data_IF_638310651200
#
_entry.id   IF_638310651200
#
_cell.length_a   1.000
_cell.length_b   1.000
_cell.length_c   1.000
_cell.angle_alpha   90.00
_cell.angle_beta   90.00
_cell.angle_gamma   90.00
#
_symmetry.space_group_name_H-M   'P 1'
#
loop_
_entity.id
_entity.type
_entity.pdbx_description
1 polymer ?
#
# COMPACT_ATOMS: atom_id res chain seq x y z
N UNK A 1 10.21 12.53 -4.63
CA UNK A 1 9.07 13.54 -4.29
C UNK A 1 9.25 15.01 -4.47
N UNK A 2 10.68 15.03 -4.08
CA UNK A 2 11.65 15.98 -4.36
C UNK A 2 11.05 17.20 -5.56
N UNK A 3 10.53 18.06 -5.31
CA UNK A 3 9.71 19.26 -6.88
C UNK A 3 10.40 18.21 -8.31
N UNK A 4 9.86 16.39 -8.12
CA UNK A 4 9.91 15.90 -8.76
C UNK A 4 8.49 15.83 -9.65
N UNK A 5 8.72 16.08 -11.25
CA UNK A 5 7.47 15.11 -11.67
C UNK A 5 7.63 14.01 -11.96
N UNK A 6 6.39 13.20 -11.87
CA UNK A 6 6.26 11.78 -12.87
C UNK A 6 6.54 11.36 -13.67
N UNK A 7 5.76 12.45 -14.47
CA UNK A 7 5.49 12.52 -15.85
C UNK A 7 6.90 12.75 -16.59
N UNK A 8 8.18 13.06 -15.89
CA UNK A 8 9.30 13.05 -16.70
C UNK A 8 10.31 12.06 -16.28
N UNK A 9 11.25 11.40 -17.15
CA UNK A 9 12.34 10.44 -16.62
C UNK A 9 13.39 11.41 -15.90
N UNK A 10 13.73 10.77 -14.81
CA UNK A 10 14.54 11.09 -13.97
C UNK A 10 15.95 10.28 -13.48
N UNK A 11 16.76 10.47 -13.51
CA UNK A 11 17.85 9.78 -12.77
C UNK A 11 18.25 9.21 -11.00
N UNK A 12 17.13 10.28 -10.34
CA UNK A 12 16.77 9.92 -8.80
C UNK A 12 15.01 9.19 -8.78
N UNK A 13 15.38 8.63 -7.65
CA UNK A 13 14.13 7.54 -7.43
C UNK A 13 14.04 6.50 -8.33
N UNK A 14 12.95 5.94 -8.45
CA UNK A 14 12.81 4.26 -9.20
C UNK A 14 12.16 4.50 -10.00
N UNK A 15 11.02 5.30 -9.48
CA UNK A 15 9.64 5.22 -10.99
C UNK A 15 9.16 6.25 -11.41
N UNK A 16 8.95 6.79 -12.60
CA UNK A 16 8.41 7.86 -13.29
C UNK A 16 7.50 7.17 -14.42
N UNK A 17 6.60 7.86 -14.93
CA UNK A 17 5.43 7.63 -15.89
C UNK A 17 6.60 7.11 -17.46
N UNK A 18 7.86 7.42 -18.08
CA UNK A 18 8.21 6.92 -18.92
C UNK A 18 8.80 5.75 -18.72
N UNK A 19 9.58 5.36 -17.38
CA UNK A 19 9.94 4.00 -17.41
C UNK A 19 9.12 2.91 -16.69
N UNK A 20 7.89 3.43 -16.32
CA UNK A 20 6.31 2.64 -16.54
C UNK A 20 6.20 2.36 -17.98
N UNK A 21 5.83 3.07 -18.72
CA UNK A 21 5.69 2.69 -20.21
C UNK A 21 6.98 2.21 -20.74
N UNK A 22 8.09 2.27 -20.69
CA UNK A 22 9.28 1.25 -21.39
C UNK A 22 9.32 -0.03 -20.56
N UNK A 23 9.14 0.04 -19.26
CA UNK A 23 8.94 -1.67 -18.55
C UNK A 23 7.79 -2.12 -19.08
N UNK A 24 6.79 -1.65 -19.92
CA UNK A 24 5.30 -2.01 -20.29
C UNK A 24 4.19 -2.29 -19.27
N UNK A 25 4.60 -1.46 -18.21
CA UNK A 25 3.98 -1.57 -16.84
C UNK A 25 2.01 -1.06 -17.11
N UNK A 26 1.26 -2.07 -16.96
CA UNK A 26 -0.13 -1.81 -17.81
C UNK A 26 -1.08 -1.29 -16.36
N UNK A 27 -0.72 -1.56 -15.47
CA UNK A 27 -1.47 -0.92 -13.61
C UNK A 27 -0.49 -0.98 -12.50
N UNK A 28 -0.57 -0.07 -11.69
CA UNK A 28 -0.04 0.48 -10.79
C UNK A 28 -0.45 0.90 -9.71
N UNK A 29 -0.06 0.30 -8.25
CA UNK A 29 -0.80 0.76 -7.21
C UNK A 29 0.21 1.69 -6.68
N UNK A 30 -0.52 3.11 -6.77
CA UNK A 30 0.35 4.21 -5.84
C UNK A 30 -0.18 4.40 -4.52
N UNK A 31 0.59 3.93 -3.83
CA UNK A 31 0.68 4.17 -2.03
C UNK A 31 0.89 5.85 -1.61
N UNK A 32 -0.06 5.97 -0.55
CA UNK A 32 0.49 7.05 0.27
C UNK A 32 1.06 6.59 1.44
N UNK A 33 2.61 7.55 2.16
CA UNK A 33 2.95 6.86 3.03
C UNK A 33 2.79 8.55 4.04
N UNK A 34 1.79 8.54 5.07
CA UNK A 34 1.86 9.49 5.40
C UNK A 34 2.51 9.57 7.05
N UNK A 35 3.39 8.37 7.46
CA UNK A 35 4.04 8.91 8.47
C UNK A 35 4.89 8.05 8.17
N UNK A 36 6.46 7.90 9.09
CA UNK A 36 7.50 6.92 8.85
C UNK A 36 8.08 7.51 10.22
N UNK A 37 8.50 6.34 10.89
CA UNK A 37 9.43 6.60 12.26
C UNK A 37 10.68 6.74 11.74
N UNK A 38 11.07 7.60 12.83
CA UNK A 38 12.66 7.93 12.87
C UNK A 38 13.29 6.62 13.65
N UNK A 39 14.58 6.24 12.53
CA UNK A 39 15.01 5.41 12.65
C UNK A 39 14.44 4.07 12.77
N UNK A 40 13.62 3.80 11.51
CA UNK A 40 12.59 2.72 10.77
C UNK A 40 13.59 1.00 10.92
N UNK A 41 13.02 0.51 11.35
CA UNK A 41 13.62 -0.42 10.43
C UNK A 41 12.77 -2.29 11.29
N UNK A 42 13.18 -3.40 10.27
CA UNK A 42 12.44 -4.47 10.56
C UNK A 42 12.01 -5.23 11.87
N UNK A 43 13.41 -5.33 12.76
CA UNK A 43 12.75 -5.92 14.21
C UNK A 43 11.13 -4.98 15.31
N UNK A 44 11.61 -4.05 15.33
CA UNK A 44 10.49 -3.07 16.23
C UNK A 44 10.61 -1.80 16.15
N UNK A 45 9.55 -0.92 15.96
CA UNK A 45 9.24 0.53 15.90
C UNK A 45 8.54 1.21 16.75
N UNK A 46 8.30 2.03 17.24
CA UNK A 46 7.76 2.87 18.33
C UNK A 46 6.93 3.84 17.60
N UNK A 47 5.40 3.83 18.39
CA UNK A 47 4.25 4.98 17.18
C UNK A 47 4.56 6.14 17.93
N UNK A 48 5.43 6.49 18.73
CA UNK A 48 6.13 7.45 19.43
C UNK A 48 7.29 8.29 18.55
N UNK A 49 7.84 7.62 18.38
CA UNK A 49 8.81 7.76 17.26
C UNK A 49 9.11 8.81 16.52
N UNK A 50 9.86 10.18 16.53
CA UNK A 50 9.74 11.40 15.31
C UNK A 50 9.17 10.75 13.75
N UNK A 51 8.36 11.44 13.61
CA UNK A 51 8.11 11.03 11.88
C UNK A 51 8.80 12.15 10.68
N UNK A 52 9.55 11.28 9.80
CA UNK A 52 10.57 11.69 8.89
C UNK A 52 9.35 12.62 7.56
N UNK A 53 7.90 11.88 7.47
CA UNK A 53 7.54 12.44 6.86
C UNK A 53 7.35 14.19 7.11
N UNK A 54 7.12 14.43 8.43
CA UNK A 54 7.22 15.86 8.86
C UNK A 54 8.05 16.73 8.12
N UNK A 55 9.28 16.54 8.56
CA UNK A 55 10.40 16.94 8.05
C UNK A 55 10.54 17.08 6.65
N UNK A 56 10.13 15.92 5.72
CA UNK A 56 10.22 16.19 4.10
C UNK A 56 8.94 17.10 3.63
N UNK A 57 7.54 17.28 4.57
CA UNK A 57 6.42 18.04 4.20
C UNK A 57 6.53 19.46 4.12
N UNK A 58 7.79 19.40 5.45
CA UNK A 58 8.24 21.32 5.73
C UNK A 58 9.15 21.51 4.43
N UNK A 59 10.35 20.90 3.97
CA UNK A 59 11.46 20.97 3.20
C UNK A 59 10.79 21.21 1.77
N UNK A 60 9.71 20.47 1.56
CA UNK A 60 8.96 20.60 0.18
C UNK A 60 7.94 21.59 0.60
N UNK A 61 7.49 22.23 1.24
CA UNK A 61 6.60 23.23 1.67
C UNK A 61 5.12 22.81 0.84
N UNK A 62 4.92 21.57 1.44
CA UNK A 62 3.47 20.79 1.25
C UNK A 62 2.62 21.83 2.28
N UNK A 63 1.44 21.90 1.79
CA UNK A 63 0.63 22.53 2.37
C UNK A 63 0.23 22.96 3.99
N UNK A 64 -0.07 23.35 4.88
CA UNK A 64 -0.17 24.17 5.98
C UNK A 64 -0.70 23.02 6.81
N UNK A 65 -1.95 22.21 6.24
CA UNK A 65 -2.53 21.35 7.67
C UNK A 65 -1.86 20.12 7.07
N UNK A 66 -0.92 19.89 6.35
CA UNK A 66 -0.09 18.68 6.36
C UNK A 66 1.06 18.33 7.58
N UNK A 67 1.24 19.27 8.03
CA UNK A 67 1.65 19.79 9.26
C UNK A 67 1.61 18.46 10.31
N UNK A 68 0.20 18.50 10.41
CA UNK A 68 -0.79 18.24 11.88
C UNK A 68 -1.13 17.26 11.45
N UNK A 69 -2.07 17.26 10.07
CA UNK A 69 -3.10 15.92 10.26
C UNK A 69 -2.19 14.80 8.78
N UNK A 70 -2.38 13.46 9.39
CA UNK A 70 -1.95 12.35 8.49
C UNK A 70 -2.77 12.39 7.21
N UNK A 71 -3.99 12.61 7.84
CA UNK A 71 -5.22 12.76 6.36
C UNK A 71 -5.05 14.15 5.18
N UNK A 72 -4.51 14.75 5.77
CA UNK A 72 -4.47 16.19 5.10
C UNK A 72 -2.91 15.90 3.92
N UNK A 73 -2.43 14.67 4.86
CA UNK A 73 -0.84 14.42 3.86
C UNK A 73 -0.91 13.55 2.88
N UNK A 74 -2.29 12.26 3.21
CA UNK A 74 -2.81 11.55 2.25
C UNK A 74 -3.74 12.32 1.18
N UNK A 75 -4.76 13.30 1.56
CA UNK A 75 -5.63 13.66 0.45
C UNK A 75 -4.29 14.93 -0.28
N UNK A 76 -3.35 15.31 0.13
CA UNK A 76 -2.42 16.08 -0.63
C UNK A 76 -1.50 15.54 -1.94
N UNK A 77 -1.11 13.78 -1.57
CA UNK A 77 -0.81 12.84 -1.98
C UNK A 77 -1.87 13.02 -3.32
N UNK A 78 -2.64 12.18 -3.22
CA UNK A 78 -3.75 12.31 -3.79
C UNK A 78 -4.23 13.03 -5.38
N UNK A 79 -4.33 14.21 -4.45
CA UNK A 79 -4.29 15.68 -5.31
C UNK A 79 -3.33 15.84 -6.41
N UNK A 80 -2.06 15.58 -6.26
CA UNK A 80 -1.13 15.59 -6.84
C UNK A 80 -0.84 14.62 -7.91
N UNK A 81 -1.66 13.40 -7.87
CA UNK A 81 -1.74 12.43 -8.50
C UNK A 81 -2.85 12.23 -9.67
N UNK A 82 -4.07 12.86 -9.37
CA UNK A 82 -5.16 13.44 -10.17
C UNK A 82 -4.01 14.60 -10.96
N UNK A 83 -3.58 15.74 -10.48
CA UNK A 83 -2.85 16.59 -11.16
C UNK A 83 -1.54 15.92 -12.57
N UNK A 84 -1.31 14.68 -12.18
CA UNK A 84 -0.10 14.45 -12.90
C UNK A 84 -1.49 13.42 -13.89
N UNK A 85 -2.59 13.11 -13.74
CA UNK A 85 -2.75 12.42 -14.99
C UNK A 85 -3.99 13.39 -15.60
N UNK A 86 -4.26 14.47 -15.04
CA UNK A 86 -4.86 15.52 -16.07
C UNK A 86 -4.14 15.63 -17.08
N UNK A 87 -2.82 16.09 -16.84
CA UNK A 87 -1.49 16.59 -17.55
C UNK A 87 -1.10 15.50 -18.41
N UNK A 88 -1.18 14.48 -18.38
CA UNK A 88 -0.77 13.40 -19.23
C UNK A 88 -1.89 12.63 -19.36
N UNK A 89 -2.34 11.87 -21.01
CA UNK A 89 -3.12 11.05 -21.22
C UNK A 89 -2.57 9.35 -21.27
N UNK A 90 -1.42 9.75 -21.20
CA UNK A 90 -0.73 8.14 -20.53
C UNK A 90 -0.56 7.94 -19.10
N UNK A 91 -1.31 8.22 -18.21
CA UNK A 91 -1.44 8.11 -17.28
C UNK A 91 -3.04 8.37 -16.54
N UNK A 92 -4.13 6.87 -16.49
CA UNK A 92 -5.24 7.05 -15.75
C UNK A 92 -5.77 6.49 -14.08
N UNK A 93 -5.69 7.80 -13.34
CA UNK A 93 -6.37 7.43 -12.15
C UNK A 93 -7.76 6.49 -12.19
N UNK A 94 -7.45 5.38 -11.86
CA UNK A 94 -9.18 3.95 -11.76
C UNK A 94 -9.25 4.22 -11.05
N UNK A 95 -11.17 4.29 -10.56
CA UNK A 95 -11.50 4.27 -9.50
C UNK A 95 -12.98 2.89 -9.20
N UNK A 96 -12.71 2.51 -10.18
CA UNK A 96 -13.59 1.23 -10.90
C UNK A 96 -13.45 0.20 -11.99
N UNK A 97 -13.43 -1.16 -11.59
CA UNK A 97 -13.18 -2.48 -12.36
C UNK A 97 -13.52 -2.19 -13.85
N UNK A 98 -14.66 -1.02 -13.95
CA UNK A 98 -15.12 -0.61 -15.70
C UNK A 98 -13.93 0.30 -16.01
N UNK A 99 -13.39 0.81 -15.67
CA UNK A 99 -12.14 2.11 -15.65
C UNK A 99 -11.25 0.94 -15.98
N UNK A 100 -10.85 -0.01 -15.12
CA UNK A 100 -9.69 -0.58 -15.33
C UNK A 100 -10.07 -1.43 -16.70
N UNK A 101 -11.29 -1.84 -16.69
CA UNK A 101 -10.96 -2.73 -17.97
C UNK A 101 -10.88 -1.82 -19.37
N UNK A 102 -11.48 -1.23 -19.07
CA UNK A 102 -11.31 0.17 -20.21
C UNK A 102 -10.36 0.71 -20.66
N UNK A 103 -9.31 1.00 -19.71
CA UNK A 103 -7.72 1.20 -19.93
C UNK A 103 -6.37 0.11 -20.34
N UNK A 104 -7.21 -1.32 -19.39
CA UNK A 104 -6.70 -2.31 -20.59
C UNK A 104 -7.00 -2.65 -21.75
N UNK A 105 -8.37 -2.38 -22.32
CA UNK A 105 -8.45 -2.51 -23.97
C UNK A 105 -7.80 -1.57 -24.58
N UNK A 106 -7.61 -0.40 -24.41
CA UNK A 106 -6.99 0.77 -24.73
C UNK A 106 -5.55 0.25 -25.26
N UNK A 107 -4.67 -0.60 -24.34
CA UNK A 107 -3.46 -0.74 -24.76
C UNK A 107 -3.48 -2.31 -25.26
N UNK A 108 -4.37 -2.80 -25.38
CA UNK A 108 -4.20 -3.85 -26.05
C UNK A 108 -4.71 -3.72 -27.73
N UNK A 109 -5.53 -2.37 -27.80
CA UNK A 109 -5.29 -1.26 -29.35
C UNK A 109 -4.11 -0.36 -29.81
N UNK A 110 -2.88 -0.84 -28.45
CA UNK A 110 -2.03 -0.16 -28.54
C UNK A 110 -1.66 1.36 -28.18
N UNK A 111 -2.63 1.46 -27.46
CA UNK A 111 -2.47 3.03 -26.40
C UNK A 111 -1.16 2.69 -25.42
N UNK A 112 -0.04 3.75 -25.50
CA UNK A 112 0.58 3.80 -24.33
C UNK A 112 -0.11 4.34 -23.41
N UNK A 113 -0.79 3.44 -22.08
CA UNK A 113 -1.30 3.96 -21.06
C UNK A 113 -0.42 3.14 -19.70
N UNK A 114 -1.06 3.90 -18.68
CA UNK A 114 -1.08 3.16 -17.17
C UNK A 114 -2.07 3.20 -16.89
N UNK A 115 -2.69 2.40 -15.82
CA UNK A 115 -3.77 2.15 -15.43
C UNK A 115 -3.41 2.68 -13.81
N UNK A 116 -3.37 3.65 -13.17
CA UNK A 116 -3.03 4.04 -11.36
C UNK A 116 -3.99 3.91 -10.84
N UNK A 117 -3.58 2.97 -9.39
CA UNK A 117 -5.32 2.62 -8.60
C UNK A 117 -4.18 3.61 -7.28
N UNK A 118 -5.48 4.35 -6.15
CA UNK A 118 -4.39 4.96 -5.29
C UNK A 118 -4.86 4.29 -3.88
N UNK A 119 -3.80 4.27 -3.02
CA UNK A 119 -3.83 3.49 -2.02
C UNK A 119 -3.31 3.47 -0.81
N UNK A 120 -3.23 3.94 0.34
CA UNK A 120 -2.97 4.09 1.58
C UNK A 120 -1.72 3.01 2.06
N UNK A 121 -0.65 3.40 2.48
CA UNK A 121 0.34 2.50 3.25
C UNK A 121 0.10 2.80 4.72
N UNK A 122 -0.83 2.16 5.63
CA UNK A 122 -1.16 2.18 6.65
C UNK A 122 -2.04 3.20 6.80
N UNK A 123 -3.18 3.24 6.99
CA UNK A 123 -4.33 3.82 7.81
C UNK A 123 -4.51 4.58 9.09
N UNK A 124 -3.46 4.67 9.92
CA UNK A 124 -2.87 5.78 10.43
C UNK A 124 -2.97 7.40 9.65
N UNK A 125 -3.37 7.19 8.11
CA UNK A 125 -4.09 8.44 7.40
C UNK A 125 -5.63 8.73 8.05
N UNK A 126 -6.33 7.74 8.77
CA UNK A 126 -7.38 8.25 9.14
C UNK A 126 -7.66 9.29 10.36
N UNK A 127 -6.55 9.53 10.74
CA UNK A 127 -6.20 10.46 12.08
C UNK A 127 -7.39 10.19 12.81
N UNK A 128 -7.60 8.94 13.04
CA UNK A 128 -8.21 8.76 13.84
C UNK A 128 -10.12 8.89 14.53
N UNK A 129 -10.14 8.96 12.80
CA UNK A 129 -11.78 9.42 12.57
C UNK A 129 -12.71 8.52 11.34
N UNK A 130 -13.11 7.73 11.91
CA UNK A 130 -13.71 6.68 10.75
C UNK A 130 -14.47 7.56 9.47
N UNK A 131 -15.40 8.84 9.34
CA UNK A 131 -15.47 9.49 8.37
C UNK A 131 -14.32 9.67 7.90
N UNK A 132 -13.44 10.05 7.97
CA UNK A 132 -11.93 9.80 6.90
C UNK A 132 -11.74 8.88 5.57
N UNK A 133 -12.64 7.52 5.67
CA UNK A 133 -12.77 6.45 5.40
C UNK A 133 -13.41 7.00 3.47
N UNK A 134 -14.62 7.50 4.19
CA UNK A 134 -15.65 8.01 2.88
C UNK A 134 -14.77 9.12 2.33
N UNK A 135 -14.37 10.22 3.00
CA UNK A 135 -13.17 11.36 2.65
C UNK A 135 -12.34 10.47 1.52
N UNK A 136 -11.62 9.81 1.63
CA UNK A 136 -10.44 9.04 1.05
C UNK A 136 -11.17 8.20 0.17
N UNK A 137 -12.52 7.59 0.29
CA UNK A 137 -13.08 7.23 -0.78
C UNK A 137 -13.30 7.79 -1.77
N UNK A 138 -14.14 8.85 -1.54
CA UNK A 138 -14.53 10.13 -2.50
C UNK A 138 -13.50 10.67 -3.37
N UNK A 139 -11.92 10.55 -2.65
CA UNK A 139 -10.67 11.49 -3.47
C UNK A 139 -10.14 10.09 -4.37
N UNK A 140 -10.50 8.91 -4.72
CA UNK A 140 -10.35 8.14 -5.34
C UNK A 140 -9.53 6.92 -4.70
N UNK A 141 -9.64 6.65 -3.58
CA UNK A 141 -8.41 5.58 -2.87
C UNK A 141 -9.89 4.27 -2.67
N UNK A 142 -9.05 3.32 -3.54
CA UNK A 142 -9.94 1.82 -3.62
C UNK A 142 -8.74 1.10 -2.36
N UNK A 143 -7.92 0.79 -2.20
CA UNK A 143 -6.99 0.05 -1.42
C UNK A 143 -6.72 1.04 -0.58
N UNK A 144 -6.38 -0.01 1.09
CA UNK A 144 -6.09 0.67 2.30
C UNK A 144 -5.52 -0.96 3.25
N UNK A 145 -4.27 0.01 3.41
CA UNK A 145 -3.11 -0.78 4.31
C UNK A 145 -3.78 -0.38 5.58
N UNK A 146 -3.89 -1.42 6.40
CA UNK A 146 -4.35 -0.90 7.76
C UNK A 146 -3.08 -0.69 8.88
N UNK A 147 -2.04 -1.50 8.94
CA UNK A 147 -0.55 -0.78 9.07
C UNK A 147 0.36 -0.40 8.29
N UNK A 148 1.33 0.27 8.98
CA UNK A 148 2.94 0.18 8.65
C UNK A 148 4.30 0.06 9.38
N UNK A 149 5.25 0.50 8.93
CA UNK A 149 6.47 -0.26 10.49
C UNK A 149 5.91 0.23 11.88
N UNK A 150 5.23 0.46 12.77
CA UNK A 150 4.33 0.91 14.02
C UNK A 150 2.99 0.55 13.98
N UNK A 151 2.58 0.05 15.21
CA UNK A 151 1.25 0.26 15.79
C UNK A 151 0.34 1.51 15.41
N UNK A 152 -0.59 1.40 15.43
CA UNK A 152 -1.55 2.26 15.14
C UNK A 152 -2.80 1.75 15.64
N UNK A 153 -3.91 3.04 15.55
CA UNK A 153 -5.18 2.76 16.24
C UNK A 153 -5.74 1.82 15.65
N UNK A 154 -5.52 1.26 14.41
CA UNK A 154 -6.36 -0.10 13.86
C UNK A 154 -5.81 -1.41 14.71
N UNK A 155 -4.78 -1.28 15.24
CA UNK A 155 -4.13 -2.76 15.68
C UNK A 155 -2.92 -2.41 15.42
N UNK A 156 -2.27 -3.71 15.92
CA UNK A 156 -0.32 -4.22 16.05
C UNK A 156 0.02 -4.21 14.44
N UNK A 157 1.22 -3.40 14.38
CA UNK A 157 1.83 -3.47 13.19
C UNK A 157 2.55 -4.84 13.37
N UNK A 158 3.43 -6.14 12.16
CA UNK A 158 4.90 -6.87 12.42
C UNK A 158 5.44 -6.25 12.84
N UNK A 159 5.86 -4.76 12.24
CA UNK A 159 7.07 -4.23 13.16
C UNK A 159 7.06 -3.39 14.17
N UNK A 160 5.95 -3.20 14.71
CA UNK A 160 5.02 -2.51 16.01
C UNK A 160 5.97 -3.43 17.41
N UNK A 161 5.74 -2.75 18.63
CA UNK A 161 6.05 -2.98 19.71
C UNK A 161 5.32 -4.06 20.69
N UNK A 162 3.75 -4.03 19.84
CA UNK A 162 2.68 -4.89 21.11
C UNK A 162 2.36 -6.07 19.84
N UNK A 163 2.37 -6.47 18.94
CA UNK A 163 1.89 -7.90 18.21
C UNK A 163 0.38 -8.06 18.51
N UNK A 164 0.03 -6.96 18.84
CA UNK A 164 -1.61 -7.05 18.88
C UNK A 164 -2.44 -7.32 17.80
N UNK A 165 -3.70 -7.53 18.03
CA UNK A 165 -4.72 -7.59 16.62
C UNK A 165 -5.28 -6.52 16.51
N UNK A 166 -6.54 -6.47 16.14
CA UNK A 166 -7.04 -5.35 15.50
C UNK A 166 -8.18 -5.04 17.30
N UNK A 167 -7.83 -3.33 17.02
CA UNK A 167 -8.53 -2.69 18.30
C UNK A 167 -10.20 -2.49 18.13
N UNK A 168 -10.74 -1.90 18.54
CA UNK A 168 -12.07 -1.64 18.32
C UNK A 168 -12.43 -0.93 17.16
N UNK A 169 -11.33 0.76 16.96
CA UNK A 169 -11.82 1.05 15.81
C UNK A 169 -11.53 0.37 14.54
N UNK A 170 -10.25 -0.26 14.61
CA UNK A 170 -9.69 -1.22 14.34
C UNK A 170 -10.87 -1.93 13.32
N UNK A 171 -11.45 -2.65 13.82
CA UNK A 171 -13.02 -3.56 13.54
C UNK A 171 -13.89 -2.56 12.74
N UNK A 172 -14.14 -1.33 13.80
CA UNK A 172 -15.12 -0.74 12.83
C UNK A 172 -14.55 -0.13 11.69
N UNK A 173 -13.16 -0.17 11.25
CA UNK A 173 -12.77 0.72 10.28
C UNK A 173 -12.63 -0.26 9.03
N UNK A 174 -12.33 -1.84 9.46
CA UNK A 174 -12.25 -2.70 8.58
C UNK A 174 -13.55 -2.84 8.05
N UNK A 175 -14.55 -3.23 8.67
CA UNK A 175 -16.08 -3.39 8.58
C UNK A 175 -16.58 -2.03 7.10
N UNK A 176 -16.40 -0.89 7.31
CA UNK A 176 -16.73 0.46 6.86
C UNK A 176 -15.54 -0.24 5.23
N UNK A 177 -14.80 -0.60 5.74
CA UNK A 177 -13.35 -0.37 4.22
C UNK A 177 -14.44 -1.77 3.36
N UNK A 178 -14.38 -2.64 4.06
CA UNK A 178 -15.34 -3.69 3.43
C UNK A 178 -16.60 -3.24 2.97
N UNK A 179 -17.68 -2.81 3.65
CA UNK A 179 -19.05 -2.01 3.07
C UNK A 179 -18.73 -1.48 1.94
N UNK A 180 -17.61 -0.73 1.96
CA UNK A 180 -17.53 0.59 0.18
C UNK A 180 -16.81 -0.05 -0.73
N UNK A 181 -16.51 -1.31 -0.45
CA UNK A 181 -15.96 -2.07 -1.39
C UNK A 181 -14.53 -1.76 -1.40
N UNK A 182 -13.91 -1.36 -0.72
CA UNK A 182 -12.48 -0.84 -0.73
C UNK A 182 -11.31 -2.15 -0.50
N UNK A 183 -10.55 -2.21 -0.91
CA UNK A 183 -9.53 -3.81 -0.98
C UNK A 183 -8.74 -3.12 0.20
N UNK A 184 -8.86 -4.40 0.97
CA UNK A 184 -7.77 -4.37 2.37
C UNK A 184 -7.08 -5.25 2.39
N UNK A 185 -5.52 -4.09 2.01
CA UNK A 185 -4.27 -4.66 2.34
C UNK A 185 -3.50 -4.97 3.94
N UNK A 186 -3.15 -6.27 4.06
CA UNK A 186 -2.60 -6.48 5.45
C UNK A 186 -1.10 -6.60 5.33
N UNK A 187 -0.43 -6.12 4.27
CA UNK A 187 1.02 -6.20 4.87
C UNK A 187 1.38 -4.88 5.46
N UNK A 188 2.26 -5.16 6.42
CA UNK A 188 2.59 -4.53 7.41
C UNK A 188 1.77 -5.17 8.87
N UNK A 189 0.66 -5.85 8.73
CA UNK A 189 -0.24 -5.82 10.07
C UNK A 189 0.54 -7.63 10.45
N UNK A 190 0.21 -6.90 11.79
CA UNK A 190 0.68 -8.46 12.83
C UNK A 190 0.30 -9.51 12.00
N UNK A 191 0.30 -10.97 12.39
CA UNK A 191 -0.30 -12.09 12.69
C UNK A 191 -1.66 -12.21 12.92
N UNK A 192 -1.63 -11.56 14.49
CA UNK A 192 -3.27 -11.44 14.90
C UNK A 192 -4.41 -10.68 13.88
N UNK A 193 -3.84 -9.41 13.58
CA UNK A 193 -4.15 -8.59 12.93
C UNK A 193 -4.63 -9.30 11.85
N UNK A 194 -4.34 -10.15 11.05
CA UNK A 194 -4.28 -10.48 10.13
C UNK A 194 -5.42 -11.95 10.04
N UNK A 195 -6.00 -12.36 11.23
CA UNK A 195 -6.23 -13.70 11.50
C UNK A 195 -7.15 -12.52 12.07
N UNK A 196 -7.18 -11.50 12.81
CA UNK A 196 -8.87 -10.99 13.02
C UNK A 196 -9.84 -10.72 11.96
N UNK A 197 -8.57 -10.15 10.68
CA UNK A 197 -9.46 -9.48 9.85
C UNK A 197 -10.34 -10.74 8.98
N UNK A 198 -9.56 -12.33 8.93
CA UNK A 198 -9.86 -13.09 8.24
C UNK A 198 -10.94 -13.78 8.65
N UNK A 199 -11.33 -13.02 10.64
CA UNK A 199 -12.59 -14.27 11.10
C UNK A 199 -13.61 -13.12 11.24
N UNK A 200 -13.23 -11.64 10.50
CA UNK A 200 -14.06 -10.30 10.80
C UNK A 200 -15.22 -10.33 9.11
N UNK A 201 -14.53 -10.54 8.11
CA UNK A 201 -14.77 -10.59 6.82
C UNK A 201 -15.31 -11.64 5.61
N UNK A 202 -15.87 -11.76 5.13
CA UNK A 202 -15.13 -12.92 3.71
C UNK A 202 -14.73 -12.32 2.69
N UNK A 203 -14.90 -10.86 2.06
CA UNK A 203 -14.38 -10.18 1.07
C UNK A 203 -12.99 -10.88 1.02
N UNK A 204 -12.07 -10.89 -0.40
CA UNK A 204 -10.45 -11.07 -0.23
C UNK A 204 -10.04 -10.46 -0.29
N UNK A 205 -8.71 -10.17 0.31
CA UNK A 205 -7.47 -9.83 0.87
C UNK A 205 -6.93 -9.65 0.04
N UNK A 206 -5.45 -8.24 0.13
CA UNK A 206 -4.23 -8.14 -0.37
C UNK A 206 -3.44 -8.62 0.52
N UNK A 207 -2.33 -8.84 -0.16
CA UNK A 207 -1.45 -8.57 0.53
C UNK A 207 0.20 -7.86 -0.45
N UNK A 208 0.05 -6.53 -0.31
CA UNK A 208 0.63 -5.77 -1.52
C UNK A 208 1.99 -5.87 -1.78
N UNK A 209 3.07 -6.34 -0.56
CA UNK A 209 4.34 -6.62 -1.45
C UNK A 209 4.61 -7.81 0.54
N UNK A 210 4.98 -9.28 -0.12
CA UNK A 210 6.15 -10.00 1.37
C UNK A 210 6.20 -11.22 1.10
N UNK A 211 7.25 -11.65 1.65
CA UNK A 211 7.58 -13.05 1.02
C UNK A 211 7.36 -14.33 1.62
N UNK A 212 7.32 -14.99 1.65
CA UNK A 212 6.78 -16.74 2.10
C UNK A 212 7.56 -16.85 3.27
N UNK A 213 7.24 -17.39 4.59
CA UNK A 213 7.69 -17.40 5.50
C UNK A 213 8.70 -19.20 5.66
N UNK A 214 7.90 -20.26 4.72
CA UNK A 214 8.36 -21.45 4.56
C UNK A 214 9.61 -21.15 3.58
N UNK A 215 9.32 -20.46 2.62
CA UNK A 215 10.54 -19.99 1.45
C UNK A 215 11.75 -19.49 2.18
N UNK A 216 11.74 -18.30 2.68
CA UNK A 216 12.41 -16.95 3.44
C UNK A 216 12.29 -16.92 4.79
N UNK A 217 12.61 -17.34 5.69
CA UNK A 217 12.09 -17.47 7.49
C UNK A 217 12.63 -16.25 7.74
N UNK A 218 12.33 -15.06 7.49
CA UNK A 218 12.07 -13.51 8.05
C UNK A 218 11.14 -13.46 8.87
N UNK A 219 11.28 -12.45 9.64
CA UNK A 219 10.07 -11.43 10.40
C UNK A 219 9.09 -11.25 9.51
N UNK A 220 9.19 -10.45 8.66
CA UNK A 220 8.35 -9.78 7.03
C UNK A 220 7.67 -10.28 6.69
N UNK A 221 7.73 -11.97 6.52
CA UNK A 221 7.40 -12.70 5.65
C UNK A 221 5.98 -13.25 6.37
N UNK A 222 5.09 -13.76 5.29
CA UNK A 222 3.72 -14.37 5.99
C UNK A 222 4.14 -15.47 6.17
N UNK A 223 3.46 -16.01 7.13
CA UNK A 223 3.19 -17.51 7.31
C UNK A 223 2.50 -18.01 6.40
N UNK A 224 2.89 -19.60 6.12
CA UNK A 224 2.26 -20.37 5.29
C UNK A 224 0.90 -20.52 5.58
N UNK A 225 0.71 -20.71 6.71
CA UNK A 225 -0.90 -20.88 7.39
C UNK A 225 -1.38 -19.56 6.88
N UNK A 226 -1.29 -18.56 6.75
CA UNK A 226 -2.10 -16.87 6.73
C UNK A 226 -2.25 -17.12 5.38
N UNK A 227 -0.83 -17.57 4.58
CA UNK A 227 -1.06 -17.40 2.88
C UNK A 227 -1.98 -18.49 2.45
N UNK A 228 -2.38 -19.53 3.17
CA UNK A 228 -3.01 -20.29 2.53
C UNK A 228 -4.59 -19.74 2.57
N UNK A 229 -5.09 -19.69 4.25
CA UNK A 229 -6.24 -18.92 4.23
C UNK A 229 -6.66 -17.50 3.33
N UNK A 230 -5.81 -16.69 3.20
CA UNK A 230 -5.67 -15.77 2.47
C UNK A 230 -5.96 -16.27 0.42
N UNK A 231 -5.47 -17.38 -0.19
CA UNK A 231 -5.27 -17.77 -1.05
C UNK A 231 -7.07 -18.66 -1.13
N UNK A 232 -7.08 -18.91 -0.31
CA UNK A 232 -8.72 -19.72 -0.61
C UNK A 232 -9.77 -19.01 -0.41
N UNK A 233 -9.97 -17.51 -0.42
CA UNK A 233 -10.87 -16.41 -0.03
C UNK A 233 -10.98 -16.11 -1.42
N UNK A 234 -9.52 -16.28 -2.34
CA UNK A 234 -9.28 -15.90 -3.77
C UNK A 234 -8.40 -14.00 -3.58
N UNK A 235 -8.15 -14.53 -2.24
CA UNK A 235 -6.87 -13.39 -2.08
C UNK A 235 -5.69 -13.00 -3.29
N UNK A 236 -5.06 -11.61 -3.58
CA UNK A 236 -3.72 -11.75 -3.45
C UNK A 236 -2.59 -11.63 -2.91
N UNK A 237 -1.57 -12.15 -3.21
CA UNK A 237 -0.31 -11.42 -2.49
C UNK A 237 0.70 -11.43 -3.25
N UNK A 238 0.88 -10.39 -3.28
CA UNK A 238 2.09 -9.88 -4.17
C UNK A 238 3.50 -10.40 -3.13
N UNK A 239 4.39 -10.90 -4.20
CA UNK A 239 5.65 -11.15 -3.67
C UNK A 239 6.50 -10.02 -3.90
N UNK A 240 7.31 -9.26 -2.88
CA UNK A 240 8.54 -8.36 -2.62
C UNK A 240 9.64 -8.72 -3.33
N UNK A 241 10.33 -6.85 -3.98
CA UNK A 241 11.45 -7.82 -4.93
C UNK A 241 12.85 -6.98 -4.15
N UNK A 242 12.95 -7.43 -2.60
CA UNK A 242 13.90 -7.12 -2.08
C UNK A 242 14.28 -8.06 -1.34
N UNK A 243 15.89 -8.31 -0.72
CA UNK A 243 16.42 -9.79 -0.09
C UNK A 243 15.72 -10.37 1.31
N UNK A 244 15.14 -9.22 2.21
CA UNK A 244 14.08 -9.94 3.38
C UNK A 244 13.11 -10.58 2.67
N UNK A 245 12.81 -10.07 1.61
CA UNK A 245 11.35 -11.18 1.20
C UNK A 245 11.83 -12.69 0.42
N UNK A 246 12.83 -12.23 -0.19
CA UNK A 246 13.27 -13.64 -1.04
C UNK A 246 14.49 -14.33 -0.71
N UNK A 247 14.99 -14.08 0.04
CA UNK A 247 16.60 -14.64 0.85
C UNK A 247 17.75 -14.59 -0.77
N UNK A 248 17.43 -13.63 -1.14
CA UNK A 248 18.47 -13.28 -1.86
C UNK A 248 18.73 -12.01 -2.81
N UNK A 249 19.07 -11.66 -3.86
CA UNK A 249 19.02 -10.52 -4.35
C UNK A 249 19.50 -10.55 -6.08
N UNK A 250 19.14 -11.69 -6.61
CA UNK A 250 18.76 -11.65 -8.09
C UNK A 250 17.57 -11.91 -8.49
N UNK A 251 17.42 -12.29 -9.71
CA UNK A 251 15.74 -12.50 -10.36
C UNK A 251 15.75 -14.15 -10.25
N UNK A 252 16.26 -15.10 -10.03
CA UNK A 252 16.49 -16.19 -9.63
C UNK A 252 15.93 -16.89 -8.27
N UNK A 253 16.03 -15.94 -6.73
CA UNK A 253 15.35 -15.46 -6.13
C UNK A 253 14.16 -15.62 -5.81
N UNK A 254 13.58 -14.42 -6.81
CA UNK A 254 12.56 -13.86 -6.84
C UNK A 254 11.18 -14.95 -7.82
N UNK A 255 11.92 -15.47 -8.92
CA UNK A 255 11.24 -16.76 -9.68
C UNK A 255 11.27 -17.82 -8.56
N UNK A 256 12.32 -18.20 -7.43
CA UNK A 256 11.79 -19.24 -6.87
C UNK A 256 10.97 -18.86 -6.07
N UNK A 257 11.10 -17.34 -5.15
CA UNK A 257 9.62 -17.49 -4.44
C UNK A 257 8.10 -17.36 -4.63
N UNK A 258 7.86 -17.20 -6.06
CA UNK A 258 6.73 -17.08 -6.90
C UNK A 258 6.73 -18.49 -6.72
N UNK A 259 7.30 -19.44 -7.50
CA UNK A 259 7.16 -21.05 -7.53
C UNK A 259 7.17 -21.30 -6.32
N UNK A 260 7.41 -20.99 -5.32
CA UNK A 260 6.55 -21.23 -4.22
C UNK A 260 5.55 -21.04 -3.69
N UNK A 261 5.34 -19.86 -3.85
CA UNK A 261 3.69 -19.24 -3.21
C UNK A 261 2.75 -19.87 -4.29
N UNK A 262 3.18 -20.56 -5.32
CA UNK A 262 1.78 -21.46 -6.21
C UNK A 262 1.86 -22.87 -6.28
N UNK A 263 2.84 -23.17 -5.48
CA UNK A 263 2.51 -24.69 -5.17
C UNK A 263 1.39 -25.31 -3.83
#
# INVERSE_FOLDING_TARGET
LWYRSMLERSDRGQVDLPRMLDGNMAVQMLTTVTKSPSGQNYDSNSAEAGDNITLLALVQRWPLQTRNSLFARAMYQAERLHDFAEDSEALTVVTSAEELKYVLAARESGQETVAALLGTEGSHALDGDLDNIQHLFDAGFRMMSLQHFFDNKLGGSLHGESNAGLTEFGRQAVLSMDAMGIMIDVSHSSPQVVDDVLNLIDSPLIVSHTGFKGHCNQKRNISDDLMHRIAERGGLIGVGFWSEAVCGEDTDAIADAIAYGVQ
#
